data_IF_708926404344
#
_entry.id   IF_708926404344
#
_cell.length_a   1.000
_cell.length_b   1.000
_cell.length_c   1.000
_cell.angle_alpha   90.00
_cell.angle_beta   90.00
_cell.angle_gamma   90.00
#
_symmetry.space_group_name_H-M   'P 1'
#
loop_
_entity.id
_entity.type
_entity.pdbx_description
1 polymer ?
#
# COMPACT_ATOMS: atom_id res chain seq x y z
N UNK A 1 -37.41 9.96 -7.96
CA UNK A 1 -36.51 10.47 -7.64
C UNK A 1 -35.00 10.25 -7.95
N UNK A 2 -34.60 11.67 -8.55
CA UNK A 2 -33.31 11.67 -9.06
C UNK A 2 -32.41 11.95 -9.08
N UNK A 3 -31.32 10.53 -8.76
CA UNK A 3 -30.36 10.10 -8.01
C UNK A 3 -29.57 11.02 -9.39
N UNK A 4 -28.96 12.29 -9.22
CA UNK A 4 -27.68 12.74 -9.73
C UNK A 4 -26.82 11.72 -9.98
N UNK A 5 -26.61 11.38 -11.07
CA UNK A 5 -25.02 10.75 -11.67
C UNK A 5 -23.72 11.26 -11.52
N UNK A 6 -24.09 12.37 -11.28
CA UNK A 6 -22.98 13.98 -10.58
C UNK A 6 -22.32 12.89 -9.46
N UNK A 7 -23.18 12.05 -8.89
CA UNK A 7 -22.45 11.82 -7.33
C UNK A 7 -21.31 10.60 -7.45
N UNK A 8 -21.79 9.88 -8.77
CA UNK A 8 -20.75 8.75 -9.03
C UNK A 8 -19.78 8.99 -10.06
N UNK A 9 -19.20 9.99 -10.12
CA UNK A 9 -18.30 10.91 -11.32
C UNK A 9 -17.42 12.00 -10.50
N UNK A 10 -17.39 11.57 -9.26
CA UNK A 10 -16.44 12.64 -8.42
C UNK A 10 -14.97 11.47 -8.70
N UNK A 11 -14.58 11.27 -9.42
CA UNK A 11 -13.23 10.67 -9.60
C UNK A 11 -12.97 9.72 -7.83
N UNK A 12 -13.16 8.68 -7.53
CA UNK A 12 -12.67 8.02 -6.89
C UNK A 12 -11.73 7.18 -7.21
N UNK A 13 -10.47 7.74 -6.92
CA UNK A 13 -8.90 7.28 -6.74
C UNK A 13 -9.01 6.27 -5.63
N UNK A 14 -9.78 5.31 -6.01
CA UNK A 14 -9.84 4.01 -5.24
C UNK A 14 -8.21 3.26 -5.51
N UNK A 15 -7.11 3.87 -4.44
CA UNK A 15 -5.84 3.10 -4.60
C UNK A 15 -6.09 1.88 -5.15
N UNK A 16 -5.18 1.06 -5.87
CA UNK A 16 -5.18 0.00 -6.07
C UNK A 16 -4.38 -0.98 -5.01
N UNK A 17 -3.68 -0.36 -4.18
CA UNK A 17 -3.41 -1.12 -2.69
C UNK A 17 -3.85 0.52 -1.43
N UNK A 18 -3.88 -0.55 -0.17
CA UNK A 18 -3.72 0.53 0.96
C UNK A 18 -2.29 0.06 1.60
N UNK A 19 -1.98 0.62 2.33
CA UNK A 19 -0.87 0.25 3.52
C UNK A 19 -0.59 1.06 4.19
N UNK A 20 -0.54 0.07 5.70
CA UNK A 20 -0.38 1.34 6.60
C UNK A 20 1.10 0.71 7.14
N UNK A 21 1.84 1.67 8.05
CA UNK A 21 2.96 0.89 9.19
C UNK A 21 2.38 1.44 10.52
N UNK A 22 2.51 0.85 11.98
CA UNK A 22 2.48 1.35 12.75
C UNK A 22 1.17 1.92 13.44
N UNK A 23 0.13 1.62 12.64
CA UNK A 23 -1.45 2.14 11.79
C UNK A 23 -1.08 3.48 11.42
N UNK A 24 -0.20 3.88 11.25
CA UNK A 24 -0.05 5.46 9.75
C UNK A 24 -0.01 4.94 8.28
N UNK A 25 -1.35 5.62 7.94
CA UNK A 25 -1.40 5.04 6.23
C UNK A 25 -0.13 6.18 5.47
N UNK A 26 0.53 5.10 4.90
CA UNK A 26 1.97 5.53 3.92
C UNK A 26 1.48 4.86 2.31
N UNK A 27 0.50 4.66 2.17
CA UNK A 27 -0.04 4.59 0.73
C UNK A 27 0.33 5.68 -0.44
N UNK A 28 -0.03 6.67 -0.08
CA UNK A 28 0.09 8.24 -0.77
C UNK A 28 1.62 8.11 -0.77
N UNK A 29 2.85 7.55 0.03
CA UNK A 29 3.96 7.90 0.30
C UNK A 29 4.41 6.87 -1.16
N UNK A 30 4.34 5.31 -0.72
CA UNK A 30 4.66 4.16 -1.67
C UNK A 30 3.96 4.40 -2.70
N UNK A 31 2.76 4.53 -3.26
CA UNK A 31 2.51 4.94 -4.68
C UNK A 31 3.11 6.05 -5.29
N UNK A 32 3.77 6.90 -5.06
CA UNK A 32 4.50 7.38 -6.03
C UNK A 32 6.46 6.81 -5.99
N UNK A 33 6.40 5.56 -5.60
CA UNK A 33 7.71 4.93 -5.40
C UNK A 33 7.75 3.42 -5.40
N UNK A 34 6.12 3.13 -5.87
CA UNK A 34 6.34 1.37 -5.86
C UNK A 34 6.53 0.79 -6.94
N UNK A 35 7.65 0.05 -7.17
CA UNK A 35 7.83 -0.56 -8.40
C UNK A 35 7.04 -2.23 -8.64
N UNK A 36 7.34 -2.79 -7.45
CA UNK A 36 6.32 -3.84 -7.40
C UNK A 36 5.81 -4.20 -5.72
N UNK A 37 4.88 -4.69 -5.66
CA UNK A 37 3.95 -5.84 -4.58
C UNK A 37 3.58 -7.05 -5.00
N UNK A 38 4.59 -7.61 -3.94
CA UNK A 38 4.00 -9.05 -4.12
C UNK A 38 3.56 -9.96 -2.99
N UNK A 39 2.58 -10.46 -2.57
CA UNK A 39 1.79 -10.95 -1.49
C UNK A 39 1.76 -12.77 -1.63
N UNK A 40 2.36 -13.27 -1.23
CA UNK A 40 2.58 -14.76 -1.11
C UNK A 40 1.97 -15.22 0.49
N UNK A 41 0.33 -16.06 0.10
CA UNK A 41 0.06 -16.62 0.91
C UNK A 41 0.75 -18.15 0.75
N UNK A 42 0.99 -18.43 2.09
CA UNK A 42 2.32 -19.61 2.50
C UNK A 42 1.20 -20.54 3.31
N UNK A 43 1.62 -21.88 2.75
CA UNK A 43 0.84 -23.07 3.65
C UNK A 43 1.50 -23.50 4.39
N UNK A 44 0.69 -23.93 5.23
CA UNK A 44 1.19 -24.82 6.59
C UNK A 44 1.25 -23.77 8.00
N UNK A 45 2.70 -24.10 8.28
CA UNK A 45 3.28 -23.24 9.05
C UNK A 45 4.17 -22.37 9.45
N UNK A 46 4.08 -21.77 7.84
CA UNK A 46 4.99 -20.34 7.47
C UNK A 46 3.81 -19.40 7.05
N UNK A 47 4.53 -17.87 7.56
CA UNK A 47 3.89 -16.64 7.69
C UNK A 47 3.50 -16.58 6.39
N UNK A 48 2.61 -15.49 5.83
CA UNK A 48 3.00 -15.19 4.54
C UNK A 48 3.86 -14.03 4.36
N UNK A 49 4.23 -13.84 3.50
CA UNK A 49 5.44 -12.75 3.10
C UNK A 49 5.00 -12.22 1.97
N UNK A 50 5.25 -10.45 2.31
CA UNK A 50 5.16 -9.39 1.59
C UNK A 50 6.39 -8.89 1.56
N UNK A 51 6.71 -8.45 -0.46
CA UNK A 51 7.34 -8.27 -0.51
C UNK A 51 7.10 -6.65 -1.38
N UNK A 52 8.43 -5.72 -1.33
CA UNK A 52 8.15 -4.30 -1.39
C UNK A 52 8.96 -4.10 -2.40
N UNK A 53 9.12 -3.74 -3.73
CA UNK A 53 10.29 -2.66 -4.29
C UNK A 53 10.15 -1.32 -4.11
N UNK A 54 10.93 -0.55 -4.10
CA UNK A 54 10.88 0.73 -4.33
C UNK A 54 12.02 1.70 -4.99
N UNK A 55 11.34 2.55 -5.08
CA UNK A 55 12.54 3.82 -6.03
C UNK A 55 12.62 4.70 -5.02
N UNK A 56 14.18 4.31 -4.67
CA UNK A 56 15.11 4.96 -3.55
C UNK A 56 16.12 6.15 -4.54
N UNK A 57 16.21 6.87 -5.80
CA UNK A 57 17.05 7.14 -6.69
C UNK A 57 17.16 8.23 -5.42
N UNK A 58 16.70 8.93 -4.91
CA UNK A 58 16.62 10.55 -4.36
C UNK A 58 17.11 9.98 -3.02
N UNK A 59 16.95 8.71 -2.66
CA UNK A 59 18.28 8.41 -1.51
C UNK A 59 16.80 9.14 0.39
N UNK A 60 15.69 9.21 -0.34
CA UNK A 60 14.51 9.13 0.55
C UNK A 60 14.37 8.51 1.43
N UNK A 61 14.26 7.08 0.99
CA UNK A 61 13.72 5.79 2.03
C UNK A 61 14.85 6.03 3.02
N UNK A 62 13.31 5.56 4.20
CA UNK A 62 13.81 5.20 5.42
C UNK A 62 13.60 4.05 5.90
N UNK A 63 14.21 3.26 6.11
CA UNK A 63 13.80 1.81 6.34
C UNK A 63 13.27 1.54 7.65
N UNK A 64 11.84 1.09 8.18
CA UNK A 64 11.27 1.09 9.04
C UNK A 64 12.00 -0.16 9.83
N UNK A 65 11.74 0.48 11.23
CA UNK A 65 12.65 -0.57 12.23
C UNK A 65 11.77 -1.83 12.19
N UNK A 66 13.12 -2.36 12.65
CA UNK A 66 12.93 -4.18 12.43
C UNK A 66 11.49 -4.46 13.57
N UNK A 67 10.77 -5.42 13.15
CA UNK A 67 9.13 -5.18 13.54
C UNK A 67 8.29 -4.60 13.25
N UNK A 68 8.25 -2.99 12.56
CA UNK A 68 6.94 -2.44 12.76
C UNK A 68 5.91 -3.45 11.85
N UNK A 69 5.20 -3.00 12.29
CA UNK A 69 3.62 -4.23 11.66
C UNK A 69 3.35 -2.64 10.62
N UNK A 70 3.09 -3.66 9.90
CA UNK A 70 2.91 -3.64 8.67
C UNK A 70 0.81 -3.96 8.46
N UNK A 71 0.13 -3.32 7.36
CA UNK A 71 -1.26 -3.51 7.10
C UNK A 71 -1.50 -3.66 5.81
N UNK A 72 -2.11 -4.29 4.72
CA UNK A 72 -2.66 -3.93 3.62
C UNK A 72 -4.06 -3.35 3.46
#
# INVERSE_FOLDING_TARGET
>A
MNFSSELLNKGNKTPAFSISIEGRDITTVLDNRLMSLTLTDNRGFDADQLDLELDDADGKIVLTRRGAVLTL
#
